data_IF_313016510261
#
_entry.id   IF_313016510261
#
_cell.length_a   1.000
_cell.length_b   1.000
_cell.length_c   1.000
_cell.angle_alpha   90.00
_cell.angle_beta   90.00
_cell.angle_gamma   90.00
#
_symmetry.space_group_name_H-M   'P 1'
#
loop_
_entity.id
_entity.type
_entity.pdbx_description
1 polymer ?
#
# COMPACT_ATOMS: atom_id res chain seq x y z
N UNK A 1 -17.50 11.25 -7.53
CA UNK A 1 -17.64 10.58 -6.19
C UNK A 1 -16.42 11.09 -5.66
N UNK A 2 -16.48 12.23 -4.31
CA UNK A 2 -15.77 12.82 -3.64
C UNK A 2 -14.50 11.31 -2.98
N UNK A 3 -13.20 11.75 -2.36
CA UNK A 3 -11.89 11.11 -1.97
C UNK A 3 -13.00 10.27 -0.86
N UNK A 4 -13.18 10.32 0.19
CA UNK A 4 -13.49 9.43 1.29
C UNK A 4 -15.00 8.53 0.19
N UNK A 5 -15.71 9.12 -0.30
CA UNK A 5 -16.72 7.54 -0.89
C UNK A 5 -16.05 6.79 -1.60
N UNK A 6 -15.39 7.14 -2.25
CA UNK A 6 -14.59 6.39 -3.58
C UNK A 6 -13.61 5.30 -2.66
N UNK A 7 -12.64 5.89 -1.23
CA UNK A 7 -12.53 4.74 -0.46
C UNK A 7 -13.12 3.55 0.36
N UNK A 8 -14.44 4.53 0.74
CA UNK A 8 -15.62 3.34 1.07
C UNK A 8 -16.23 2.45 0.36
N UNK A 9 -16.31 2.94 -0.48
CA UNK A 9 -16.13 1.68 -1.73
C UNK A 9 -15.43 0.55 -2.03
N UNK A 10 -13.85 1.03 -2.37
CA UNK A 10 -13.10 0.04 -2.33
C UNK A 10 -13.34 -0.45 -1.55
N UNK A 11 -12.93 -0.18 -0.01
CA UNK A 11 -12.98 -1.33 1.49
C UNK A 11 -14.30 -1.87 0.89
N UNK A 12 -15.49 -1.86 1.31
CA UNK A 12 -16.42 -2.57 0.87
C UNK A 12 -15.96 -4.03 -0.21
N UNK A 13 -15.65 -3.35 -1.34
CA UNK A 13 -15.59 -4.69 -2.73
C UNK A 13 -14.39 -5.25 -1.68
N UNK A 14 -13.00 -4.32 -1.67
CA UNK A 14 -11.99 -5.42 -1.09
C UNK A 14 -12.33 -6.52 0.14
N UNK A 15 -13.04 -5.85 0.99
CA UNK A 15 -13.79 -6.89 2.05
C UNK A 15 -14.61 -8.12 1.43
N UNK A 16 -15.42 -7.78 0.32
CA UNK A 16 -16.30 -8.48 -0.43
C UNK A 16 -15.14 -9.62 -1.15
N UNK A 17 -13.97 -9.33 -1.40
CA UNK A 17 -13.10 -10.41 -2.38
C UNK A 17 -12.49 -10.94 -1.26
N UNK A 18 -12.08 -10.19 -0.05
CA UNK A 18 -11.44 -11.54 0.43
C UNK A 18 -12.43 -12.46 1.26
N UNK A 19 -13.68 -12.33 1.57
CA UNK A 19 -14.42 -12.86 2.06
C UNK A 19 -15.05 -14.26 1.27
N UNK A 20 -14.93 -14.25 -0.43
CA UNK A 20 -14.70 -14.88 -1.28
C UNK A 20 -13.82 -15.57 -1.25
N UNK A 21 -12.79 -15.57 -0.61
CA UNK A 21 -11.29 -16.14 -0.96
C UNK A 21 -10.42 -15.94 -1.84
N UNK A 22 -10.83 -14.36 -2.76
CA UNK A 22 -10.33 -14.47 -4.06
C UNK A 22 -9.20 -13.22 -3.87
N UNK A 23 -9.03 -12.82 -2.95
CA UNK A 23 -7.74 -12.16 -2.23
C UNK A 23 -7.36 -12.06 -0.48
N UNK A 24 -6.14 -12.28 -0.41
CA UNK A 24 -5.81 -12.47 1.00
C UNK A 24 -5.36 -10.92 1.85
N UNK A 25 -5.83 -11.06 3.12
CA UNK A 25 -6.05 -9.82 4.14
C UNK A 25 -5.01 -8.48 3.43
N UNK A 26 -3.72 -9.32 3.23
CA UNK A 26 -2.53 -8.57 2.62
C UNK A 26 -2.67 -7.91 1.99
N UNK A 27 -3.04 -8.44 0.71
CA UNK A 27 -3.07 -8.12 -0.51
C UNK A 27 -4.23 -6.88 -0.49
N UNK A 28 -5.52 -7.11 -0.04
CA UNK A 28 -6.73 -6.30 0.65
C UNK A 28 -5.68 -5.04 1.01
N UNK A 29 -5.12 -5.17 2.11
CA UNK A 29 -4.60 -3.92 2.47
C UNK A 29 -3.58 -2.86 1.85
N UNK A 30 -2.89 -3.92 0.90
CA UNK A 30 -2.45 -3.13 0.12
C UNK A 30 -3.02 -3.03 -0.88
N UNK A 31 -3.67 -3.30 -1.90
CA UNK A 31 -4.17 -2.52 -3.24
C UNK A 31 -5.18 -1.42 -2.30
N UNK A 32 -5.64 -1.42 -1.40
CA UNK A 32 -5.89 0.37 -0.73
C UNK A 32 -5.04 1.19 0.06
N UNK A 33 -4.09 0.87 0.26
CA UNK A 33 -2.40 1.47 0.56
C UNK A 33 -2.47 2.25 -1.02
N UNK A 34 -2.34 1.47 -2.12
CA UNK A 34 -1.71 2.13 -3.10
C UNK A 34 -2.66 2.78 -4.30
N UNK A 35 -4.41 2.92 -3.81
CA UNK A 35 -5.59 3.82 -3.98
C UNK A 35 -5.16 5.10 -2.62
N UNK A 36 -4.26 5.22 -1.81
CA UNK A 36 -4.57 6.12 -1.60
C UNK A 36 -2.71 7.10 -1.77
N UNK A 37 -2.33 6.36 -2.47
CA UNK A 37 -0.97 7.37 -3.06
C UNK A 37 -1.42 8.82 -3.98
N UNK A 38 -0.42 9.57 -3.46
CA UNK A 38 -0.80 11.57 -3.48
C UNK A 38 -1.68 11.82 -2.58
N UNK A 39 -2.36 10.85 -1.84
CA UNK A 39 -3.02 12.10 -0.79
C UNK A 39 -1.90 12.82 0.23
N UNK A 40 -2.62 13.38 1.13
CA UNK A 40 -1.94 14.17 2.03
C UNK A 40 -1.00 13.96 3.34
N UNK A 41 -0.04 14.50 3.49
CA UNK A 41 0.40 13.96 5.27
C UNK A 41 0.61 15.25 6.14
N UNK A 42 -0.22 14.51 7.14
CA UNK A 42 -0.69 16.07 8.51
C UNK A 42 0.05 15.26 9.54
N UNK A 43 1.04 15.25 10.46
CA UNK A 43 1.26 14.84 11.40
C UNK A 43 0.31 14.50 12.39
N UNK A 44 0.23 13.90 12.87
CA UNK A 44 -0.69 13.29 14.09
C UNK A 44 -2.06 12.69 13.54
N UNK A 45 -2.14 13.29 12.09
CA UNK A 45 -3.55 12.66 11.27
C UNK A 45 -3.87 10.80 11.38
N UNK A 46 -4.88 10.38 11.22
CA UNK A 46 -5.39 8.78 11.20
C UNK A 46 -5.85 9.05 10.12
N UNK A 47 -6.47 9.73 8.85
CA UNK A 47 -7.95 8.83 7.90
C UNK A 47 -8.78 10.17 8.32
N UNK A 48 -8.59 11.44 8.82
CA UNK A 48 -9.33 12.67 8.61
C UNK A 48 -9.04 12.90 7.03
N UNK A 49 -10.43 14.45 6.39
CA UNK A 49 -10.09 14.98 5.35
C UNK A 49 -9.59 16.16 5.67
N UNK A 50 -8.20 16.64 4.40
CA UNK A 50 -7.21 17.44 4.77
C UNK A 50 -7.75 19.26 4.67
N UNK A 51 -8.52 19.34 5.58
CA UNK A 51 -9.01 20.58 5.99
C UNK A 51 -8.05 21.72 6.99
N UNK A 52 -8.23 22.49 6.56
CA UNK A 52 -7.60 23.68 8.06
C UNK A 52 -8.13 24.02 9.08
N UNK A 53 -9.26 23.29 9.23
CA UNK A 53 -9.84 23.17 10.41
C UNK A 53 -9.36 21.73 11.18
N UNK A 54 -8.69 20.73 10.65
CA UNK A 54 -8.10 19.34 10.96
C UNK A 54 -6.79 19.62 11.25
N UNK A 55 -5.93 20.87 10.29
CA UNK A 55 -4.64 20.94 10.62
C UNK A 55 -4.54 21.60 11.56
N UNK A 56 -5.48 22.75 12.18
CA UNK A 56 -5.50 23.48 13.55
C UNK A 56 -5.85 22.96 14.56
N UNK A 57 -6.19 21.59 14.61
CA UNK A 57 -6.20 20.85 15.52
C UNK A 57 -5.36 20.22 15.88
N UNK A 58 -4.46 19.20 14.90
CA UNK A 58 -3.21 18.60 14.87
C UNK A 58 -2.26 19.61 15.53
N UNK A 59 -2.15 20.99 15.11
CA UNK A 59 -1.40 21.99 15.69
C UNK A 59 -1.49 22.24 16.87
N UNK A 60 -2.95 22.22 17.34
CA UNK A 60 -2.94 22.31 18.92
C UNK A 60 -2.59 21.40 19.77
N UNK A 61 -2.29 20.20 19.31
CA UNK A 61 -1.61 18.94 19.73
C UNK A 61 -0.38 19.17 19.70
N UNK A 62 0.34 19.27 18.84
CA UNK A 62 1.50 19.69 18.30
C UNK A 62 2.26 21.05 18.26
N UNK A 63 2.14 22.25 18.88
CA UNK A 63 2.91 23.51 18.28
C UNK A 63 3.42 24.08 17.96
N UNK A 64 4.77 23.31 18.08
CA UNK A 64 6.03 23.23 17.37
C UNK A 64 6.26 22.63 16.08
N UNK A 65 5.21 21.90 16.23
CA UNK A 65 4.94 21.19 14.37
C UNK A 65 4.84 22.20 13.06
N UNK A 66 5.81 23.25 13.15
CA UNK A 66 5.34 24.40 12.18
C UNK A 66 4.93 23.68 10.38
N UNK A 67 5.62 22.33 10.13
CA UNK A 67 4.98 22.02 8.97
C UNK A 67 3.70 21.49 8.74
N UNK A 68 3.10 21.48 9.55
CA UNK A 68 1.23 21.35 9.82
C UNK A 68 0.87 22.84 8.97
N UNK A 69 1.23 23.80 9.74
CA UNK A 69 0.96 25.62 9.23
C UNK A 69 1.39 25.15 7.95
N UNK A 70 2.12 25.33 7.81
CA UNK A 70 3.23 25.85 6.79
C UNK A 70 2.41 24.87 4.94
N UNK A 71 2.63 23.79 5.15
CA UNK A 71 1.80 23.14 3.95
C UNK A 71 0.91 23.19 3.99
N UNK A 72 -0.06 24.23 4.51
CA UNK A 72 -1.40 24.38 4.37
C UNK A 72 -1.56 25.53 3.89
N UNK A 73 -1.70 25.95 2.44
CA UNK A 73 -1.79 27.80 1.84
C UNK A 73 -2.91 28.54 2.65
N UNK A 74 -3.76 28.19 3.32
CA UNK A 74 -5.13 29.03 4.14
C UNK A 74 -4.18 29.22 5.38
N UNK A 75 -4.21 28.18 6.45
CA UNK A 75 -3.18 28.52 7.78
C UNK A 75 -2.03 29.44 7.60
N UNK A 76 -1.60 29.19 6.42
CA UNK A 76 -0.06 30.28 6.02
C UNK A 76 -0.28 31.65 5.48
N UNK A 77 -1.86 32.17 5.19
CA UNK A 77 -1.82 32.61 4.86
C UNK A 77 -1.71 33.37 3.71
N UNK A 78 -1.40 32.13 2.82
CA UNK A 78 -1.14 32.44 1.34
C UNK A 78 -2.53 32.77 0.66
N UNK A 79 -3.48 31.86 0.92
CA UNK A 79 -5.11 32.20 0.45
C UNK A 79 -5.93 32.45 1.42
N UNK A 80 -7.44 32.78 0.91
CA UNK A 80 -8.23 32.03 1.94
C UNK A 80 -8.73 31.30 1.51
N UNK A 81 -8.97 30.76 0.70
CA UNK A 81 -9.50 28.83 0.16
C UNK A 81 -8.61 27.93 0.24
N UNK A 82 -9.28 26.88 0.25
CA UNK A 82 -8.27 25.98 -0.25
C UNK A 82 -8.45 25.75 -2.50
N UNK A 83 -8.92 26.42 -2.69
CA UNK A 83 -8.73 26.07 -4.30
C UNK A 83 -7.54 26.74 -4.69
N UNK A 84 -7.11 26.12 -5.93
CA UNK A 84 -5.72 25.61 -6.05
C UNK A 84 -4.45 24.84 -5.24
N UNK A 85 -5.01 24.11 -4.30
CA UNK A 85 -4.41 23.65 -3.00
C UNK A 85 -4.18 21.92 -4.32
N UNK A 86 -3.22 20.87 -3.50
CA UNK A 86 -2.65 20.15 -4.44
C UNK A 86 -3.67 19.08 -3.40
N UNK A 87 -4.04 19.06 -2.01
CA UNK A 87 -4.96 18.35 -1.29
C UNK A 87 -6.77 18.56 -1.65
N UNK A 88 -6.81 19.77 -2.72
CA UNK A 88 -8.11 19.86 -2.96
C UNK A 88 -8.30 20.10 -4.68
N UNK A 89 -8.11 18.65 -5.15
CA UNK A 89 -8.39 18.26 -6.69
C UNK A 89 -9.52 18.64 -6.58
N UNK A 90 -10.07 19.01 -7.82
CA UNK A 90 -11.62 18.67 -8.35
C UNK A 90 -12.42 19.23 -7.28
N UNK A 91 -12.62 20.15 -6.57
CA UNK A 91 -13.29 20.68 -5.25
C UNK A 91 -13.40 19.47 -4.20
N UNK A 92 -12.48 18.04 -4.42
CA UNK A 92 -12.63 17.41 -3.25
C UNK A 92 -11.43 17.25 -2.35
N UNK A 93 -11.82 16.91 -0.84
CA UNK A 93 -10.71 17.34 -0.19
C UNK A 93 -9.68 15.81 -0.10
N UNK A 94 -8.60 15.41 -0.22
CA UNK A 94 -7.60 14.17 0.18
C UNK A 94 -7.95 13.87 1.78
N UNK A 95 -7.81 12.39 1.78
CA UNK A 95 -7.73 12.01 3.71
C UNK A 95 -6.21 12.32 3.83
N UNK A 96 -5.84 12.83 5.04
CA UNK A 96 -4.94 12.93 5.60
C UNK A 96 -4.12 11.65 6.62
N UNK A 97 -2.76 11.83 6.37
CA UNK A 97 -2.27 10.66 7.79
C UNK A 97 -1.18 11.44 8.22
N UNK A 98 -0.49 10.87 9.30
CA UNK A 98 0.76 10.47 9.56
C UNK A 98 1.22 9.31 9.01
N UNK A 99 2.62 9.03 8.74
CA UNK A 99 3.65 7.66 8.69
C UNK A 99 3.09 6.60 9.94
N UNK A 100 2.60 6.32 11.08
CA UNK A 100 2.03 5.75 11.61
C UNK A 100 0.50 5.39 11.60
N UNK A 101 -0.19 6.58 11.83
CA UNK A 101 -1.65 6.87 10.98
C UNK A 101 -2.10 5.88 10.00
N UNK A 102 -1.30 5.97 9.11
CA UNK A 102 -1.61 5.47 7.84
C UNK A 102 -1.70 4.21 8.33
N UNK A 103 -0.46 3.69 8.60
CA UNK A 103 -0.48 2.08 8.57
C UNK A 103 -1.55 1.64 9.45
N UNK A 104 -1.65 2.17 10.39
CA UNK A 104 -2.99 1.91 11.70
C UNK A 104 -4.25 1.63 10.88
N UNK A 105 -4.69 2.90 10.10
CA UNK A 105 -5.49 3.19 9.14
C UNK A 105 -5.96 1.89 8.12
N UNK A 106 -4.87 1.81 7.41
CA UNK A 106 -5.16 0.66 6.22
C UNK A 106 -5.71 -0.72 6.71
N UNK A 107 -4.73 -1.10 8.14
CA UNK A 107 -4.69 -2.40 8.48
C UNK A 107 -6.34 -2.21 9.34
N UNK A 108 -7.03 -1.33 9.87
CA UNK A 108 -8.63 -1.16 10.75
C UNK A 108 -9.36 -1.47 9.88
N UNK A 109 -8.97 -0.65 8.53
CA UNK A 109 -10.35 -0.44 7.73
C UNK A 109 -10.36 -2.22 7.24
N UNK A 110 -9.65 -3.13 7.01
CA UNK A 110 -9.47 -3.67 6.15
C UNK A 110 -9.91 -5.31 6.77
N UNK A 111 -9.10 -5.26 8.11
CA UNK A 111 -8.97 -6.67 8.85
C UNK A 111 -10.02 -5.77 10.18
N UNK A 112 -10.35 -5.04 10.53
CA UNK A 112 -10.96 -4.74 11.68
C UNK A 112 -9.91 -4.74 12.80
N UNK A 113 -8.20 -5.01 12.60
CA UNK A 113 -7.57 -4.85 13.89
C UNK A 113 -6.89 -3.53 13.81
N UNK A 114 -6.84 -3.19 14.97
CA UNK A 114 -6.78 -1.66 15.50
C UNK A 114 -4.93 -1.78 15.99
N UNK A 115 -3.79 -1.47 15.13
CA UNK A 115 -2.44 -0.80 15.85
C UNK A 115 -2.48 -0.18 16.79
N UNK A 116 -2.05 -0.70 18.14
CA UNK A 116 -1.78 -0.01 19.29
C UNK A 116 -0.75 0.95 19.21
N UNK A 117 -0.77 2.17 20.09
CA UNK A 117 0.50 2.81 20.10
C UNK A 117 0.37 3.93 19.54
N UNK A 118 0.75 5.56 20.17
CA UNK A 118 0.55 6.68 19.59
C UNK A 118 1.57 7.11 19.06
N UNK A 119 2.91 6.84 18.94
CA UNK A 119 3.69 7.00 18.59
C UNK A 119 4.47 6.08 17.72
N UNK A 120 5.56 6.15 16.84
CA UNK A 120 5.54 5.16 16.02
C UNK A 120 6.74 3.69 17.32
N UNK A 121 7.37 4.73 18.17
CA UNK A 121 8.13 3.80 19.23
C UNK A 121 6.97 3.28 19.94
N UNK A 122 6.01 2.95 20.10
CA UNK A 122 5.02 2.59 20.95
C UNK A 122 4.09 1.51 20.40
N UNK A 123 3.72 1.93 19.18
CA UNK A 123 3.56 1.55 17.98
C UNK A 123 4.49 -0.13 17.66
N UNK A 124 5.51 -0.08 17.79
CA UNK A 124 6.76 -1.09 17.61
C UNK A 124 7.02 -1.81 18.82
N UNK A 125 6.77 -1.16 19.55
CA UNK A 125 7.06 -1.80 21.33
C UNK A 125 5.36 -2.79 21.35
N UNK A 126 4.21 -2.49 20.98
CA UNK A 126 3.15 -2.76 21.76
C UNK A 126 3.69 -4.50 21.53
N UNK A 127 3.39 -5.27 22.18
CA UNK A 127 3.73 -6.54 21.89
C UNK A 127 1.99 -7.23 21.09
N UNK A 128 0.94 -7.23 21.18
CA UNK A 128 -0.14 -7.66 20.73
C UNK A 128 -0.13 -6.72 19.31
N UNK A 129 0.67 -5.96 18.81
CA UNK A 129 0.54 -6.08 17.16
C UNK A 129 0.87 -6.44 16.43
N UNK A 130 2.01 -7.65 16.98
CA UNK A 130 2.77 -8.10 15.91
C UNK A 130 2.85 -9.72 15.93
N UNK A 131 2.74 -10.55 15.23
CA UNK A 131 3.29 -11.81 15.20
C UNK A 131 4.54 -12.27 15.05
N UNK A 132 5.26 -11.42 14.65
CA UNK A 132 6.29 -11.20 14.24
C UNK A 132 7.36 -10.11 13.83
N UNK A 133 8.59 -10.37 14.37
CA UNK A 133 9.51 -8.93 14.08
C UNK A 133 10.79 -9.55 13.56
N UNK A 134 11.65 -8.71 12.80
CA UNK A 134 12.96 -8.71 12.34
C UNK A 134 13.67 -7.40 12.30
N UNK A 135 14.88 -7.45 12.19
CA UNK A 135 15.77 -6.59 11.43
C UNK A 135 16.11 -6.50 10.26
N UNK A 136 16.06 -5.51 9.49
CA UNK A 136 16.34 -5.86 7.92
C UNK A 136 18.04 -5.61 7.85
N UNK A 137 18.54 -6.56 7.16
CA UNK A 137 20.00 -6.86 6.96
C UNK A 137 20.40 -8.13 7.65
N UNK A 138 19.80 -8.45 8.81
CA UNK A 138 19.95 -9.78 9.67
C UNK A 138 18.79 -10.60 9.17
N UNK A 139 18.09 -10.50 9.27
CA UNK A 139 16.20 -10.97 9.20
C UNK A 139 15.97 -11.53 8.02
N UNK A 140 15.63 -12.44 7.56
CA UNK A 140 14.69 -12.36 6.19
C UNK A 140 13.35 -11.51 6.18
N UNK A 141 12.74 -10.79 5.07
CA UNK A 141 11.63 -10.21 4.84
C UNK A 141 10.47 -11.38 4.18
N UNK A 142 9.40 -11.57 5.32
CA UNK A 142 8.36 -12.38 5.11
C UNK A 142 7.83 -11.77 3.44
N UNK A 143 8.00 -13.02 2.63
CA UNK A 143 7.09 -12.49 1.35
C UNK A 143 6.17 -12.61 0.99
N UNK A 144 5.17 -12.48 0.35
CA UNK A 144 3.27 -12.85 -0.07
C UNK A 144 2.56 -12.41 0.84
N UNK A 145 3.45 -11.71 2.06
CA UNK A 145 2.57 -10.27 2.98
C UNK A 145 2.93 -9.76 3.70
N UNK A 146 1.53 -8.71 3.76
CA UNK A 146 2.12 -7.46 4.24
C UNK A 146 3.03 -6.76 5.28
N UNK A 147 3.63 -6.12 5.22
CA UNK A 147 4.83 -6.11 6.39
C UNK A 147 5.01 -4.80 6.84
N UNK A 148 4.95 -4.43 7.75
CA UNK A 148 5.28 -2.87 8.49
C UNK A 148 6.83 -2.85 8.45
N UNK A 149 7.13 -1.84 7.96
CA UNK A 149 8.89 -1.77 7.97
C UNK A 149 9.05 -0.30 8.84
N UNK A 150 10.32 0.04 9.51
CA UNK A 150 10.26 1.09 9.87
C UNK A 150 11.95 1.31 10.20
N UNK A 151 11.91 2.93 10.75
CA UNK A 151 13.33 3.45 10.63
C UNK A 151 13.93 3.78 12.06
N UNK A 152 14.42 3.00 12.58
CA UNK A 152 15.28 3.04 14.05
C UNK A 152 16.59 3.83 13.58
N UNK A 153 17.00 5.05 13.99
CA UNK A 153 17.89 5.53 13.61
C UNK A 153 18.25 6.80 15.00
N UNK A 154 19.61 7.13 15.34
CA UNK A 154 20.36 7.61 16.25
C UNK A 154 19.07 7.60 17.92
N UNK A 155 18.63 5.98 18.39
CA UNK A 155 18.53 5.19 19.23
C UNK A 155 17.16 5.73 19.59
N UNK A 156 16.01 6.84 18.13
CA UNK A 156 14.21 6.45 18.01
C UNK A 156 14.19 6.10 16.71
N UNK A 157 12.66 5.54 17.02
CA UNK A 157 11.79 4.90 15.89
C UNK A 157 11.58 6.38 15.07
N UNK A 158 11.44 6.78 14.06
CA UNK A 158 11.30 7.79 13.48
C UNK A 158 10.12 7.74 12.16
N UNK A 159 9.96 6.45 11.70
CA UNK A 159 8.93 6.44 10.86
C UNK A 159 8.76 4.80 10.68
N UNK A 160 7.54 4.75 9.49
CA UNK A 160 6.79 3.46 9.57
C UNK A 160 6.19 3.91 8.22
N UNK A 161 5.97 2.20 7.50
CA UNK A 161 5.39 2.20 5.92
C UNK A 161 5.14 0.90 5.68
N UNK A 162 5.11 0.57 4.85
CA UNK A 162 4.40 -0.96 4.37
C UNK A 162 5.88 -1.57 3.71
N UNK A 163 5.57 -2.84 2.88
CA UNK A 163 6.53 -3.53 2.55
C UNK A 163 5.35 -4.83 1.84
N UNK A 164 5.36 -4.61 0.35
CA UNK A 164 5.25 -6.40 0.00
C UNK A 164 5.50 -6.34 -1.01
N UNK A 165 6.03 -7.44 -1.19
CA UNK A 165 6.78 -8.57 -2.38
C UNK A 165 7.75 -7.23 -3.27
N UNK A 166 9.16 -6.76 -2.13
CA UNK A 166 9.83 -6.21 -2.78
C UNK A 166 9.73 -4.12 -3.09
N UNK A 167 8.29 -4.24 -2.87
CA UNK A 167 8.13 -2.89 -3.14
C UNK A 167 7.53 -1.90 -1.99
N UNK A 168 7.48 -0.73 -1.89
CA UNK A 168 6.99 -0.19 -0.35
C UNK A 168 5.86 1.38 0.03
N UNK A 169 5.36 1.36 0.08
CA UNK A 169 4.24 2.35 0.47
C UNK A 169 4.28 3.02 1.30
N UNK A 170 4.40 4.42 1.82
CA UNK A 170 4.88 5.15 2.78
C UNK A 170 3.80 6.59 2.87
N UNK A 171 3.32 7.10 3.87
CA UNK A 171 2.92 8.23 4.37
C UNK A 171 4.06 9.52 4.57
N UNK A 172 5.08 10.50 4.16
CA UNK A 172 5.95 11.19 4.60
C UNK A 172 5.93 12.28 4.35
N UNK A 173 5.72 12.86 2.80
CA UNK A 173 5.29 14.49 2.31
C UNK A 173 4.01 14.30 1.38
N UNK A 174 3.23 13.07 2.14
CA UNK A 174 2.03 12.32 1.39
C UNK A 174 2.18 11.09 1.08
N UNK A 175 1.18 10.42 0.42
CA UNK A 175 1.47 8.94 0.23
C UNK A 175 2.00 8.92 -0.69
N UNK A 176 3.26 7.49 -0.74
CA UNK A 176 4.26 7.74 -1.73
C UNK A 176 4.28 6.07 -1.97
N UNK A 177 4.03 5.99 -2.93
CA UNK A 177 5.08 4.43 -3.46
C UNK A 177 6.25 4.31 -4.01
N UNK A 178 6.96 3.43 -3.76
CA UNK A 178 8.38 2.74 -4.54
C UNK A 178 8.10 1.57 -4.90
N UNK A 179 8.42 1.01 -5.90
CA UNK A 179 8.59 -0.31 -6.59
C UNK A 179 9.58 -1.10 -6.36
N UNK A 180 10.73 -0.31 -5.43
CA UNK A 180 11.63 -0.97 -5.20
C UNK A 180 11.87 -0.11 -3.48
N UNK A 181 12.23 -1.25 -2.53
CA UNK A 181 12.50 -1.06 -1.04
C UNK A 181 13.58 -0.47 -0.93
N UNK A 182 14.03 0.72 -0.51
CA UNK A 182 15.26 1.29 -0.29
C UNK A 182 15.65 0.79 0.95
N UNK A 183 16.79 -0.11 0.82
CA UNK A 183 17.10 -0.81 2.14
C UNK A 183 18.08 -0.11 2.88
N UNK A 184 18.99 0.57 2.19
CA UNK A 184 19.64 1.64 3.17
C UNK A 184 18.71 2.26 4.24
N UNK A 185 17.62 2.64 4.06
CA UNK A 185 16.79 3.61 5.04
C UNK A 185 16.15 2.93 6.05
N UNK A 186 15.25 1.68 5.76
CA UNK A 186 14.70 1.20 6.45
C UNK A 186 15.81 -0.05 7.41
N UNK A 187 15.30 -0.22 8.86
CA UNK A 187 16.44 -1.11 9.63
C UNK A 187 15.24 -2.29 10.50
N UNK A 188 13.93 -1.97 10.16
CA UNK A 188 13.64 -3.11 11.31
C UNK A 188 11.82 -3.57 10.37
N UNK A 189 11.60 -4.44 10.28
CA UNK A 189 10.08 -4.97 9.83
C UNK A 189 9.32 -5.79 10.97
N UNK A 190 7.96 -5.30 10.66
CA UNK A 190 6.93 -6.14 11.40
C UNK A 190 6.06 -7.16 11.19
N UNK A 191 5.20 -8.20 11.20
CA UNK A 191 4.11 -8.67 10.75
C UNK A 191 3.23 -8.91 11.95
N UNK A 192 1.40 -7.85 11.40
CA UNK A 192 0.74 -7.73 12.08
C UNK A 192 0.12 -9.08 12.41
N UNK A 193 -0.51 -8.90 13.38
CA UNK A 193 -1.22 -10.34 13.93
C UNK A 193 -2.81 -10.87 12.93
N UNK A 194 -2.81 -9.94 12.59
CA UNK A 194 -4.22 -9.94 11.17
C UNK A 194 -3.47 -10.96 10.42
N UNK A 195 -2.66 -11.05 10.16
CA UNK A 195 -1.56 -11.46 8.58
C UNK A 195 -0.80 -12.98 9.38
N UNK A 196 -0.84 -13.24 10.64
CA UNK A 196 0.21 -14.73 10.74
C UNK A 196 -0.55 -15.77 10.09
N UNK A 197 -1.56 -15.77 9.88
CA UNK A 197 -1.91 -17.30 9.23
C UNK A 197 -1.94 -17.05 7.55
N UNK A 198 -0.98 -15.99 7.09
CA UNK A 198 -0.29 -15.67 5.54
C UNK A 198 0.79 -15.90 5.82
N UNK A 199 1.45 -16.16 6.84
CA UNK A 199 3.18 -16.16 7.47
C UNK A 199 3.48 -17.96 7.06
N UNK A 200 2.76 -18.91 7.17
CA UNK A 200 2.97 -19.70 7.38
C UNK A 200 2.61 -20.91 6.75
N UNK A 201 1.80 -20.57 5.32
CA UNK A 201 1.51 -21.75 4.69
C UNK A 201 2.08 -21.65 3.40
N UNK A 202 1.94 -22.11 2.81
CA UNK A 202 1.70 -22.18 0.86
C UNK A 202 0.81 -21.72 0.66
N UNK A 203 0.00 -20.83 1.53
CA UNK A 203 -0.50 -19.87 1.33
C UNK A 203 -0.23 -18.52 0.27
N UNK A 204 0.12 -18.99 -0.55
CA UNK A 204 0.21 -17.79 -1.97
C UNK A 204 -1.15 -18.56 -2.32
N UNK A 205 -1.96 -17.50 -2.75
CA UNK A 205 -3.43 -17.81 -3.78
C UNK A 205 -2.33 -18.78 -4.53
N UNK A 206 -2.70 -20.33 -4.65
CA UNK A 206 -2.12 -20.93 -5.91
C UNK A 206 -2.27 -20.11 -6.99
N UNK A 207 -1.13 -19.73 -7.75
CA UNK A 207 -0.96 -18.77 -8.82
C UNK A 207 -2.55 -19.42 -9.54
N UNK A 208 -3.83 -18.66 -9.61
CA UNK A 208 -4.40 -18.91 -10.16
C UNK A 208 -3.69 -19.58 -11.89
N UNK A 209 -3.45 -20.93 -12.61
CA UNK A 209 -3.54 -20.70 -14.07
C UNK A 209 -4.54 -20.30 -14.98
N UNK A 210 -4.01 -19.65 -16.28
CA UNK A 210 -4.70 -19.85 -17.50
C UNK A 210 -3.95 -20.18 -18.23
N UNK A 211 -4.62 -20.41 -19.51
CA UNK A 211 -4.33 -21.08 -20.70
C UNK A 211 -4.16 -19.76 -21.51
N UNK A 212 -3.08 -19.70 -22.02
CA UNK A 212 -3.14 -18.80 -23.45
C UNK A 212 -3.63 -18.63 -24.45
N UNK A 213 -4.78 -18.57 -25.13
CA UNK A 213 -5.66 -18.82 -26.04
C UNK A 213 -5.06 -17.90 -27.21
N UNK A 214 -4.67 -16.78 -27.38
CA UNK A 214 -3.98 -16.14 -28.24
C UNK A 214 -2.64 -16.83 -29.20
N UNK A 215 -2.41 -16.66 -30.41
CA UNK A 215 -1.47 -16.83 -31.04
C UNK A 215 0.01 -16.29 -30.54
N UNK A 216 0.77 -17.04 -29.82
CA UNK A 216 2.00 -16.10 -30.05
C UNK A 216 2.24 -14.59 -29.31
N UNK A 217 1.85 -14.95 -28.05
CA UNK A 217 1.04 -13.98 -27.04
C UNK A 217 2.49 -13.14 -26.37
N UNK A 218 2.58 -12.10 -26.75
CA UNK A 218 3.71 -11.42 -26.17
C UNK A 218 3.46 -11.72 -24.72
N UNK A 219 4.65 -11.80 -23.75
CA UNK A 219 5.15 -11.67 -22.29
C UNK A 219 6.02 -10.48 -22.76
N UNK A 220 5.55 -9.17 -21.79
CA UNK A 220 6.05 -8.18 -21.55
C UNK A 220 6.96 -7.73 -20.33
N UNK A 221 7.73 -6.61 -20.38
CA UNK A 221 8.71 -6.01 -19.11
C UNK A 221 7.80 -5.32 -18.51
N UNK A 222 6.46 -4.74 -18.91
CA UNK A 222 5.81 -3.40 -18.78
C UNK A 222 4.70 -3.23 -19.09
N UNK A 223 2.92 -3.10 -18.58
CA UNK A 223 1.77 -3.21 -18.79
C UNK A 223 1.65 -2.25 -19.95
N UNK A 224 2.05 -2.28 -21.26
CA UNK A 224 2.13 -1.81 -22.48
C UNK A 224 2.38 -2.08 -23.37
N UNK A 225 1.77 -1.94 -24.41
CA UNK A 225 1.58 -2.65 -26.14
C UNK A 225 3.08 -1.94 -26.27
N UNK A 226 3.82 -1.31 -26.47
CA UNK A 226 5.16 -0.86 -26.62
C UNK A 226 5.90 -0.63 -25.89
N UNK A 227 5.79 -1.82 -25.19
CA UNK A 227 7.36 -2.58 -23.88
C UNK A 227 7.76 -3.39 -24.38
N UNK A 228 8.95 -3.54 -24.15
CA UNK A 228 9.79 -5.05 -24.68
C UNK A 228 9.43 -5.62 -24.34
N UNK A 229 9.49 -7.02 -25.29
CA UNK A 229 8.82 -8.30 -25.41
C UNK A 229 9.74 -9.27 -25.06
N UNK A 230 9.75 -9.74 -23.68
CA UNK A 230 10.50 -10.95 -23.11
C UNK A 230 10.78 -12.20 -23.56
N UNK A 231 9.68 -12.55 -23.95
CA UNK A 231 9.25 -13.99 -24.79
C UNK A 231 8.01 -13.76 -25.19
N UNK A 232 7.40 -15.06 -26.36
CA UNK A 232 6.43 -15.22 -27.12
C UNK A 232 6.09 -16.62 -26.58
N UNK A 233 4.43 -16.51 -26.27
CA UNK A 233 4.14 -17.88 -25.17
C UNK A 233 2.81 -18.36 -26.48
N UNK A 234 2.97 -19.41 -26.78
CA UNK A 234 2.09 -20.24 -27.71
C UNK A 234 0.75 -20.40 -27.48
N UNK A 235 -0.63 -20.40 -28.05
CA UNK A 235 -1.95 -20.96 -27.75
C UNK A 235 -1.49 -22.75 -27.14
N UNK A 236 -2.38 -23.09 -26.33
CA UNK A 236 -2.64 -23.92 -25.42
C UNK A 236 -1.66 -23.83 -24.00
N UNK A 237 -0.23 -23.32 -23.94
CA UNK A 237 0.30 -22.79 -23.13
C UNK A 237 -0.32 -22.30 -21.76
N UNK A 238 0.12 -23.38 -20.61
CA UNK A 238 -0.20 -22.97 -19.45
C UNK A 238 0.57 -21.66 -18.61
N UNK A 239 0.01 -20.61 -18.30
CA UNK A 239 1.02 -19.64 -17.23
C UNK A 239 0.58 -19.45 -15.65
N UNK A 240 1.22 -19.11 -15.23
CA UNK A 240 0.72 -18.70 -13.58
C UNK A 240 0.33 -17.33 -13.16
N UNK A 241 -0.67 -17.09 -13.07
CA UNK A 241 -1.19 -16.02 -12.92
C UNK A 241 -0.70 -15.42 -11.60
N UNK A 242 0.26 -14.22 -11.66
CA UNK A 242 0.66 -14.00 -9.96
C UNK A 242 -0.25 -12.50 -9.53
N UNK A 243 -0.91 -12.14 -8.10
CA UNK A 243 -1.57 -12.33 -7.46
C UNK A 243 -2.07 -10.15 -7.90
N UNK A 244 -1.38 -9.57 -9.20
CA UNK A 244 -1.84 -8.69 -9.26
C UNK A 244 -2.87 -8.37 -10.42
N UNK A 245 -3.77 -8.14 -10.22
CA UNK A 245 -5.00 -7.71 -11.37
C UNK A 245 -4.97 -6.41 -12.26
N UNK A 246 -4.12 -5.90 -12.76
CA UNK A 246 -4.30 -4.72 -13.78
C UNK A 246 -5.73 -5.23 -14.52
N UNK A 247 -6.49 -4.31 -15.08
CA UNK A 247 -7.80 -4.45 -15.93
C UNK A 247 -7.90 -5.18 -17.22
N UNK A 248 -6.42 -4.47 -17.83
CA UNK A 248 -6.15 -5.20 -18.79
C UNK A 248 -5.04 -5.77 -19.04
N UNK A 249 -3.74 -5.82 -17.68
CA UNK A 249 -3.07 -6.97 -17.70
C UNK A 249 -2.94 -7.76 -16.94
N UNK A 250 -2.01 -8.99 -17.04
CA UNK A 250 -2.17 -9.51 -15.91
C UNK A 250 -0.66 -9.78 -15.44
N UNK A 251 0.06 -9.65 -14.62
CA UNK A 251 1.47 -10.47 -13.97
C UNK A 251 1.18 -11.59 -13.81
N UNK A 252 1.92 -12.44 -14.94
CA UNK A 252 1.88 -14.01 -14.93
C UNK A 252 3.42 -14.80 -15.20
N UNK A 253 3.70 -15.82 -14.92
CA UNK A 253 5.08 -16.39 -15.26
C UNK A 253 4.87 -17.37 -15.40
N UNK A 254 5.90 -17.28 -16.32
CA UNK A 254 6.10 -19.01 -17.24
C UNK A 254 7.71 -19.63 -17.37
N UNK A 255 7.72 -19.93 -17.37
CA UNK A 255 9.53 -21.13 -17.50
C UNK A 255 10.56 -20.64 -16.70
N UNK A 256 9.92 -19.95 -15.33
CA UNK A 256 11.12 -19.25 -14.46
C UNK A 256 10.67 -17.89 -15.25
N UNK A 257 10.30 -17.58 -15.82
CA UNK A 257 10.44 -15.86 -16.46
C UNK A 257 9.51 -15.29 -16.07
N UNK A 258 8.80 -13.92 -15.56
CA UNK A 258 8.11 -13.35 -15.16
C UNK A 258 7.63 -11.97 -16.16
N UNK A 259 6.19 -11.18 -16.11
CA UNK A 259 6.15 -9.96 -17.05
C UNK A 259 4.70 -9.95 -17.31
N UNK A 260 4.27 -8.86 -18.11
CA UNK A 260 2.86 -8.85 -18.40
C UNK A 260 2.61 -9.17 -19.40
N UNK A 261 1.12 -9.91 -19.49
CA UNK A 261 -0.07 -10.24 -20.50
C UNK A 261 -0.73 -9.19 -20.84
N UNK A 262 -1.55 -9.36 -21.97
CA UNK A 262 -3.45 -8.63 -21.96
C UNK A 262 -3.73 -9.92 -21.33
N UNK A 263 -4.86 -9.59 -20.93
CA UNK A 263 -5.87 -10.30 -20.10
C UNK A 263 -6.70 -11.01 -21.24
N UNK A 264 -6.83 -10.48 -22.30
CA UNK A 264 -7.75 -10.75 -23.50
C UNK A 264 -7.37 -11.93 -24.15
N UNK A 265 -5.78 -12.19 -23.79
CA UNK A 265 -5.23 -13.50 -24.37
C UNK A 265 -5.07 -14.36 -23.47
N UNK A 266 -5.93 -14.54 -21.91
CA UNK A 266 -5.43 -15.62 -21.22
C UNK A 266 -7.33 -16.05 -21.09
N UNK A 267 -7.27 -17.40 -20.60
CA UNK A 267 -8.40 -17.66 -19.99
C UNK A 267 -8.47 -18.80 -18.96
N UNK A 268 -8.94 -18.27 -17.85
CA UNK A 268 -9.11 -18.41 -16.44
C UNK A 268 -9.35 -20.16 -16.42
N UNK A 269 -8.71 -21.21 -15.78
CA UNK A 269 -9.34 -22.48 -15.95
C UNK A 269 -10.63 -22.26 -14.80
#
# INVERSE_FOLDING_TARGET
MNTAAYLDQLISERKEQIKAGGVLLSGGCWGLALACVGMAYVYGAWGAECTPAERRKRLSYNPDHTTIKTACQVLSGKTATCDGCKWYPDRFRTLCWDCRGFTRWIIEQITGFRLYGDMVSTQWGHADNWCRKGQIGKDPIPQGVLVNVFIYKDGKWTHTGFYFNGSTCECSSGVQYFETMKTNRWTHWAVAKPFEKEMGGDIMPKPGTAEVIGKRVALRQEPSKSAKIIMRINTGEEVTLEPEPEKVWDYVSYKGKTGYMMREFLREG
#
